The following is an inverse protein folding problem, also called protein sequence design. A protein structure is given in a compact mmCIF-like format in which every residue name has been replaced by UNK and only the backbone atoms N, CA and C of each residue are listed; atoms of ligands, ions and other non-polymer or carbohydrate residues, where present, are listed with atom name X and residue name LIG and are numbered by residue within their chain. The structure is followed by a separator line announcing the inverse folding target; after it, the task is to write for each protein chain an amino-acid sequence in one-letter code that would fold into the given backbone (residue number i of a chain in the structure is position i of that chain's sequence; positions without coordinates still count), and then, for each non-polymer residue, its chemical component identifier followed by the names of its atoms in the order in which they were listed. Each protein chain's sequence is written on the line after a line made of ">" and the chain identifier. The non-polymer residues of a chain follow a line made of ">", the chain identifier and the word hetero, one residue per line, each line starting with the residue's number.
data_IF_762841097549
#
_entry.id   IF_762841097549
#
_cell.length_a   1.000
_cell.length_b   1.000
_cell.length_c   1.000
_cell.angle_alpha   90.00
_cell.angle_beta   90.00
_cell.angle_gamma   90.00
#
_symmetry.space_group_name_H-M   'P 1'
#
loop_
_entity.id
_entity.type
_entity.pdbx_description
1 polymer ?
#
# COMPACT_ATOMS: atom_id res chain seq x y z
N UNK A 1 -65.54 11.07 -6.36
CA UNK A 1 -65.45 11.00 -7.78
C UNK A 1 -64.03 12.12 -7.88
N UNK A 2 -62.81 11.43 -8.09
CA UNK A 2 -61.68 11.24 -8.86
C UNK A 2 -61.06 12.25 -9.39
N UNK A 3 -59.87 12.47 -9.62
CA UNK A 3 -59.17 11.49 -9.50
C UNK A 3 -57.92 12.09 -9.09
N UNK A 4 -56.88 11.99 -7.67
CA UNK A 4 -55.51 11.94 -7.34
C UNK A 4 -54.28 11.83 -8.13
N UNK A 5 -53.52 12.40 -7.88
CA UNK A 5 -51.79 12.45 -8.63
C UNK A 5 -51.18 11.62 -8.28
N UNK A 6 -50.92 10.88 -9.66
CA UNK A 6 -49.45 10.67 -9.08
C UNK A 6 -48.53 10.80 -10.71
N UNK A 7 -47.49 11.67 -11.22
CA UNK A 7 -46.66 11.22 -11.85
C UNK A 7 -45.89 9.84 -11.71
N UNK A 8 -45.62 9.57 -12.66
CA UNK A 8 -44.38 8.29 -12.92
C UNK A 8 -43.58 8.73 -13.19
N UNK A 9 -42.35 9.32 -11.81
CA UNK A 9 -41.21 9.62 -11.66
C UNK A 9 -40.10 8.18 -11.81
N UNK A 10 -39.18 8.63 -12.94
CA UNK A 10 -38.62 7.66 -13.19
C UNK A 10 -37.62 6.60 -12.00
N UNK A 11 -37.95 5.33 -12.47
CA UNK A 11 -36.72 4.59 -11.80
C UNK A 11 -35.90 4.34 -12.71
N UNK A 12 -35.06 5.08 -12.72
CA UNK A 12 -33.83 5.35 -13.19
C UNK A 12 -32.68 4.89 -12.07
N UNK A 13 -31.95 3.60 -11.50
CA UNK A 13 -30.35 3.47 -11.34
C UNK A 13 -30.11 2.93 -10.29
N UNK A 14 -30.68 1.87 -9.63
CA UNK A 14 -30.21 1.74 -8.34
C UNK A 14 -30.25 -0.11 -8.39
N UNK A 15 -30.29 -0.54 -9.79
CA UNK A 15 -30.36 -2.10 -10.01
C UNK A 15 -28.51 -2.50 -9.90
N UNK A 16 -28.33 -2.90 -9.56
CA UNK A 16 -27.13 -4.21 -9.98
C UNK A 16 -25.25 -3.76 -8.65
N UNK A 17 -26.14 -4.22 -7.42
CA UNK A 17 -24.79 -4.63 -6.71
C UNK A 17 -25.38 -5.60 -5.85
N UNK A 18 -24.52 -6.76 -6.17
CA UNK A 18 -24.73 -7.92 -5.45
C UNK A 18 -24.64 -8.02 -4.20
N UNK A 19 -25.26 -8.07 -3.43
CA UNK A 19 -25.27 -8.40 -1.80
C UNK A 19 -24.29 -9.62 -1.36
N UNK A 20 -23.49 -9.98 -2.28
CA UNK A 20 -22.15 -10.99 -1.84
C UNK A 20 -21.13 -10.45 -1.89
N UNK A 21 -21.04 -9.15 -2.31
CA UNK A 21 -20.17 -7.94 -2.43
C UNK A 21 -19.75 -7.47 -0.95
N UNK A 22 -20.47 -7.52 -0.16
CA UNK A 22 -20.14 -7.03 1.53
C UNK A 22 -20.39 -5.40 1.06
N UNK A 23 -20.36 -4.61 2.67
CA UNK A 23 -20.15 -2.95 2.42
C UNK A 23 -19.08 -2.90 1.13
N UNK A 24 -19.69 -1.81 0.12
CA UNK A 24 -18.88 -0.80 -0.51
C UNK A 24 -18.24 0.49 0.24
N UNK A 25 -17.08 0.21 0.53
CA UNK A 25 -16.24 1.17 0.85
C UNK A 25 -15.56 2.39 -0.08
N UNK A 26 -15.58 3.67 0.24
CA UNK A 26 -14.62 4.42 -1.14
C UNK A 26 -13.60 4.37 -0.87
N UNK A 27 -12.41 3.97 -1.89
CA UNK A 27 -11.04 4.13 -1.34
C UNK A 27 -10.69 5.22 -0.76
N UNK A 28 -11.56 6.69 -0.76
CA UNK A 28 -10.96 7.88 0.65
C UNK A 28 -11.40 7.32 1.83
N UNK A 29 -12.14 6.17 1.99
CA UNK A 29 -12.49 6.01 3.18
C UNK A 29 -11.90 5.28 4.02
N UNK A 30 -11.27 4.34 3.08
CA UNK A 30 -9.84 3.61 3.98
C UNK A 30 -8.93 4.29 4.26
N UNK A 31 -8.50 5.46 3.90
CA UNK A 31 -7.31 6.49 4.46
C UNK A 31 -7.95 6.72 5.71
N UNK A 32 -8.94 7.32 5.62
CA UNK A 32 -9.59 8.09 6.52
C UNK A 32 -9.59 9.59 6.17
N UNK A 33 -9.50 9.54 4.71
CA UNK A 33 -9.47 10.88 3.87
C UNK A 33 -8.02 11.24 3.57
N UNK A 34 -7.37 10.76 4.11
CA UNK A 34 -5.82 11.36 3.91
C UNK A 34 -5.29 10.69 2.08
N UNK A 35 -5.17 12.01 1.13
CA UNK A 35 -4.10 11.37 0.69
C UNK A 35 -2.84 11.29 0.20
N UNK A 36 -2.02 11.31 1.31
CA UNK A 36 -0.44 11.98 1.16
C UNK A 36 -0.20 10.45 2.08
N UNK A 37 0.76 9.60 1.82
CA UNK A 37 1.10 9.20 3.13
C UNK A 37 2.09 9.61 4.15
N UNK A 38 2.34 9.28 5.20
CA UNK A 38 2.55 10.35 6.40
C UNK A 38 3.89 10.78 6.45
N UNK A 39 4.58 9.96 6.37
CA UNK A 39 6.16 10.51 6.72
C UNK A 39 7.16 11.41 5.50
N UNK A 40 7.11 12.39 5.94
CA UNK A 40 7.25 13.57 5.45
C UNK A 40 8.55 13.06 4.53
N UNK A 41 8.79 13.01 3.19
CA UNK A 41 10.42 12.56 2.57
C UNK A 41 10.15 11.37 2.36
N UNK A 42 9.53 10.39 2.47
CA UNK A 42 9.54 9.02 1.61
C UNK A 42 8.74 9.29 0.59
N UNK A 43 9.10 8.76 -0.60
CA UNK A 43 8.65 8.61 -1.80
C UNK A 43 8.14 7.03 -2.02
N UNK A 44 6.88 6.61 -2.13
CA UNK A 44 6.58 5.26 -2.40
C UNK A 44 6.35 5.46 -4.03
N UNK A 45 7.57 5.51 -5.02
CA UNK A 45 7.44 5.42 -6.29
C UNK A 45 7.17 3.76 -6.89
N UNK A 46 6.38 3.45 -7.80
CA UNK A 46 5.76 2.05 -8.40
C UNK A 46 6.95 0.96 -8.34
N UNK A 47 8.41 1.28 -8.24
CA UNK A 47 8.80 -0.19 -8.14
C UNK A 47 9.77 0.01 -6.99
N UNK A 48 9.33 0.79 -6.00
CA UNK A 48 10.22 0.96 -4.48
C UNK A 48 9.65 -0.45 -4.39
N UNK A 49 10.53 -0.84 -3.82
CA UNK A 49 10.83 -2.10 -3.05
C UNK A 49 10.59 -2.31 -1.32
N UNK A 50 9.16 -3.01 -0.97
CA UNK A 50 9.24 -2.65 0.24
C UNK A 50 9.28 -4.13 0.59
N UNK A 51 9.67 -4.19 2.42
CA UNK A 51 10.12 -5.48 3.04
C UNK A 51 9.42 -5.14 4.34
N UNK A 52 9.55 -6.41 5.03
CA UNK A 52 8.97 -6.25 6.23
C UNK A 52 10.33 -6.19 7.32
N UNK A 53 10.09 -5.75 8.13
CA UNK A 53 11.46 -5.06 9.04
C UNK A 53 11.73 -6.71 9.94
N UNK A 54 12.37 -6.67 10.39
CA UNK A 54 12.62 -7.88 10.95
C UNK A 54 12.34 -7.54 12.64
N UNK A 55 12.61 -6.39 13.26
CA UNK A 55 12.15 -5.61 14.47
C UNK A 55 10.73 -5.71 14.42
N UNK A 56 9.89 -5.77 13.63
CA UNK A 56 8.50 -5.59 13.53
C UNK A 56 7.31 -5.47 14.54
N UNK A 57 7.01 -4.59 15.18
CA UNK A 57 6.26 -4.89 16.25
C UNK A 57 5.53 -6.24 15.63
N UNK A 58 4.42 -6.88 16.77
CA UNK A 58 3.22 -7.47 16.14
C UNK A 58 1.98 -6.78 15.82
N UNK A 59 1.75 -7.30 14.46
CA UNK A 59 0.78 -5.57 13.90
C UNK A 59 -0.84 -6.37 14.32
N UNK A 60 -0.79 -7.08 14.45
CA UNK A 60 -2.43 -7.66 15.03
C UNK A 60 -2.83 -7.40 16.66
N UNK A 61 -1.95 -6.61 16.97
CA UNK A 61 -2.43 -5.96 18.33
C UNK A 61 -2.45 -4.54 18.44
N UNK A 62 -2.03 -3.53 17.22
CA UNK A 62 -2.40 -2.23 17.04
C UNK A 62 -3.56 -1.25 16.64
N UNK A 63 -4.74 -1.01 17.50
CA UNK A 63 -5.91 -0.74 16.90
C UNK A 63 -6.16 -0.15 16.13
N UNK A 64 -4.81 0.93 15.97
CA UNK A 64 -5.01 1.56 14.38
C UNK A 64 -4.48 1.74 13.17
N UNK A 65 -4.33 -0.14 13.00
CA UNK A 65 -4.05 -0.94 11.60
C UNK A 65 -5.15 -1.53 11.67
N UNK A 66 -5.72 -1.34 9.94
CA UNK A 66 -6.86 -1.70 9.84
C UNK A 66 -6.52 -2.87 8.62
N UNK A 67 -7.60 -4.05 8.94
CA UNK A 67 -7.17 -4.97 7.83
C UNK A 67 -6.36 -5.01 6.58
N UNK A 68 -6.37 -3.82 6.24
CA UNK A 68 -5.88 -3.60 4.71
C UNK A 68 -4.52 -3.78 5.01
N UNK A 69 -4.05 -3.01 6.17
CA UNK A 69 -2.63 -2.76 6.68
C UNK A 69 -2.18 -4.49 6.84
N UNK A 70 -2.83 -5.26 7.57
CA UNK A 70 -2.22 -6.61 7.73
C UNK A 70 -2.11 -7.05 6.42
N UNK A 71 -3.32 -7.19 5.58
CA UNK A 71 -2.84 -7.81 4.08
C UNK A 71 -1.74 -7.18 3.71
N UNK A 72 -1.58 -6.14 3.53
CA UNK A 72 0.04 -5.57 3.08
C UNK A 72 1.35 -6.08 3.31
N UNK A 73 0.83 -6.38 5.00
CA UNK A 73 2.00 -6.82 6.29
C UNK A 73 2.00 -8.48 5.72
N UNK A 74 1.49 -9.08 5.36
CA UNK A 74 0.91 -10.15 4.88
C UNK A 74 1.48 -10.61 4.17
N UNK A 75 1.49 -9.80 2.65
CA UNK A 75 2.26 -10.02 1.66
C UNK A 75 3.47 -9.67 1.36
N UNK A 76 3.95 -8.71 2.42
CA UNK A 76 5.34 -8.89 2.22
C UNK A 76 5.89 -9.58 3.15
N UNK A 77 5.16 -10.64 3.79
CA UNK A 77 5.95 -11.82 5.11
C UNK A 77 6.88 -12.69 3.70
N UNK A 78 6.00 -12.85 2.40
CA UNK A 78 6.62 -13.93 1.49
C UNK A 78 7.76 -13.20 0.93
N UNK A 79 7.65 -12.50 0.69
CA UNK A 79 8.82 -11.53 -0.27
C UNK A 79 9.38 -10.59 -0.22
N UNK A 80 10.33 -10.04 -0.87
CA UNK A 80 9.84 -8.18 -0.96
C UNK A 80 9.47 -8.21 -2.09
N UNK A 81 8.63 -7.02 -2.21
CA UNK A 81 7.47 -6.60 -2.92
C UNK A 81 7.59 -5.30 -3.62
N UNK A 82 7.46 -5.06 -4.75
CA UNK A 82 6.71 -3.58 -5.58
C UNK A 82 5.60 -3.12 -4.68
N UNK A 83 5.63 -1.38 -5.21
CA UNK A 83 4.51 -0.75 -4.44
C UNK A 83 3.77 -0.91 -5.39
N UNK A 84 3.66 -1.63 -6.86
CA UNK A 84 2.85 -1.65 -7.55
C UNK A 84 2.22 -3.05 -7.34
N UNK A 85 3.50 -4.07 -7.04
CA UNK A 85 2.89 -5.77 -6.73
C UNK A 85 2.04 -5.77 -5.30
N UNK A 86 2.40 -4.94 -4.12
CA UNK A 86 1.26 -4.86 -3.47
C UNK A 86 0.15 -4.18 -3.54
N UNK A 87 0.21 -3.34 -4.82
CA UNK A 87 -1.21 -2.98 -4.79
C UNK A 87 -2.01 -4.10 -5.67
N UNK A 88 -1.16 -4.81 -6.36
CA UNK A 88 -2.36 -5.37 -7.47
C UNK A 88 -2.87 -6.83 -6.43
N UNK A 89 -1.79 -7.05 -5.55
CA UNK A 89 -1.97 -8.43 -4.57
C UNK A 89 -2.72 -7.74 -3.19
N UNK A 90 -2.88 -6.52 -3.07
CA UNK A 90 -4.33 -5.94 -2.40
C UNK A 90 -5.52 -5.73 -2.87
N UNK A 91 -5.59 -6.02 -4.30
CA UNK A 91 -6.23 -5.48 -4.94
C UNK A 91 -7.11 -4.33 -4.30
N UNK A 92 -5.75 -3.39 -4.30
CA UNK A 92 -6.13 -1.66 -3.65
C UNK A 92 -5.82 -0.78 -4.39
N UNK A 93 -6.70 0.61 -4.89
CA UNK A 93 -5.65 2.03 -5.50
C UNK A 93 -4.44 1.75 -4.98
N UNK A 94 -3.31 1.99 -5.68
CA UNK A 94 -2.08 2.32 -5.47
C UNK A 94 -1.73 4.39 -4.83
N UNK A 95 -3.18 4.43 -4.68
CA UNK A 95 -3.36 5.89 -3.79
C UNK A 95 -3.54 5.41 -2.33
N UNK A 96 -4.23 4.66 -2.15
CA UNK A 96 -4.10 4.08 -0.88
C UNK A 96 -3.31 3.06 -0.08
N UNK A 97 -2.98 2.04 -1.36
CA UNK A 97 -1.39 1.55 -0.48
C UNK A 97 -0.29 2.79 0.02
N UNK A 98 -0.10 3.89 -0.82
CA UNK A 98 0.39 4.21 -0.74
C UNK A 98 0.98 5.26 0.90
N UNK A 99 -0.45 4.95 1.35
CA UNK A 99 -0.96 5.99 2.80
C UNK A 99 -0.85 5.06 3.50
N UNK A 100 -1.41 3.78 3.13
CA UNK A 100 -1.21 2.61 3.95
C UNK A 100 0.29 2.21 4.86
N UNK A 101 1.26 2.20 3.26
CA UNK A 101 2.83 2.06 3.50
C UNK A 101 3.29 3.17 4.55
N UNK A 102 2.66 3.97 4.31
CA UNK A 102 3.10 5.52 5.02
C UNK A 102 2.87 5.45 7.00
N UNK A 103 1.76 4.53 6.80
CA UNK A 103 1.43 4.02 8.43
C UNK A 103 2.30 2.98 9.08
N UNK A 104 2.56 2.18 8.15
CA UNK A 104 3.20 0.80 8.90
C UNK A 104 4.77 1.32 8.51
N UNK A 105 5.03 2.14 7.93
CA UNK A 105 6.42 2.64 7.90
C UNK A 105 6.70 3.63 9.51
N UNK A 106 6.01 4.27 9.49
CA UNK A 106 6.01 5.24 10.78
C UNK A 106 5.92 4.09 11.69
N UNK A 107 5.44 2.94 11.89
CA UNK A 107 5.42 2.03 12.91
C UNK A 107 6.33 1.40 12.64
N UNK A 108 7.50 1.35 11.86
CA UNK A 108 8.62 0.73 12.09
C UNK A 108 8.08 -1.07 11.76
N UNK A 109 7.21 -1.02 10.76
CA UNK A 109 6.69 -2.27 10.21
C UNK A 109 7.16 -2.96 8.99
N UNK A 110 7.65 -1.86 8.41
CA UNK A 110 8.12 -1.99 7.21
C UNK A 110 9.34 -1.55 6.90
N UNK A 111 10.19 -1.94 5.92
CA UNK A 111 11.09 -0.83 5.47
C UNK A 111 10.77 -0.50 3.73
N UNK A 112 11.51 0.81 2.93
CA UNK A 112 11.03 0.99 1.63
C UNK A 112 12.50 1.37 1.53
N UNK A 113 13.27 0.51 0.05
CA UNK A 113 14.46 0.39 -0.75
C UNK A 113 13.95 0.94 -1.60
N UNK A 114 14.61 2.26 -2.27
CA UNK A 114 14.32 2.91 -3.26
C UNK A 114 15.50 2.48 -4.28
N UNK A 115 14.98 2.16 -5.66
CA UNK A 115 16.04 2.57 -6.79
C UNK A 115 17.21 3.77 -7.08
N UNK A 116 18.20 3.02 -6.53
CA UNK A 116 19.43 3.90 -7.02
C UNK A 116 19.43 4.22 -8.77
N UNK A 117 19.83 5.37 -8.96
CA UNK A 117 19.66 5.93 -10.36
C UNK A 117 21.26 5.54 -10.77
N UNK A 118 21.57 4.59 -12.05
CA UNK A 118 22.67 4.06 -12.29
C UNK A 118 24.22 5.22 -12.06
N UNK A 119 23.45 6.85 -12.70
CA UNK A 119 24.62 7.46 -12.73
C UNK A 119 25.02 8.07 -11.12
N UNK A 120 24.38 7.06 -10.33
CA UNK A 120 24.62 7.50 -8.88
C UNK A 120 25.25 6.17 -8.26
N UNK A 121 25.50 4.58 -8.78
CA UNK A 121 25.89 3.76 -8.41
C UNK A 121 27.50 3.84 -8.73
N UNK A 122 27.91 3.08 -7.27
CA UNK A 122 29.69 2.93 -7.74
C UNK A 122 29.80 2.50 -8.91
N UNK A 123 31.23 2.67 -9.33
CA UNK A 123 31.66 1.81 -10.35
C UNK A 123 32.11 0.11 -9.51
N UNK A 124 31.62 -0.99 -10.64
CA UNK A 124 31.86 -1.75 -9.97
C UNK A 124 32.81 -2.44 -10.12
N UNK A 125 34.07 -2.03 -10.79
CA UNK A 125 35.39 -2.02 -9.95
C UNK A 125 35.62 -1.75 -8.65
N UNK A 126 35.37 -0.89 -8.26
CA UNK A 126 35.08 -0.20 -6.42
C UNK A 126 34.51 -1.23 -6.00
N UNK A 127 33.42 -1.39 -6.22
CA UNK A 127 32.58 -2.90 -5.30
C UNK A 127 33.57 -4.14 -5.29
N UNK A 128 34.33 -4.76 -6.21
CA UNK A 128 34.99 -5.88 -6.64
C UNK A 128 36.51 -5.51 -5.81
N UNK A 129 36.81 -4.58 -5.83
CA UNK A 129 38.06 -4.06 -4.55
C UNK A 129 37.88 -4.34 -3.42
N UNK A 130 36.65 -3.71 -3.02
CA UNK A 130 36.27 -3.82 -1.75
C UNK A 130 36.09 -5.22 -1.13
N UNK A 131 35.25 -5.91 -1.92
CA UNK A 131 35.02 -7.33 -1.46
C UNK A 131 36.37 -8.46 -1.76
N UNK A 132 37.41 -7.53 -2.16
CA UNK A 132 38.65 -8.61 -2.14
C UNK A 132 39.30 -8.33 -1.54
N UNK A 133 39.07 -6.82 -0.86
CA UNK A 133 39.79 -6.28 0.48
C UNK A 133 39.25 -7.26 1.87
N UNK A 134 37.87 -7.37 2.25
CA UNK A 134 37.39 -7.73 3.12
C UNK A 134 36.84 -9.42 3.22
N UNK A 135 37.53 -10.00 1.67
CA UNK A 135 38.04 -11.50 2.05
C UNK A 135 39.73 -11.97 2.28
N UNK A 136 40.65 -10.91 2.69
CA UNK A 136 41.79 -10.77 2.66
C UNK A 136 42.39 -10.78 4.05
N UNK A 137 41.13 -10.54 5.19
CA UNK A 137 41.08 -10.01 6.63
C UNK A 137 40.93 -11.47 7.04
#
# INVERSE_FOLDING_TARGET
>A
MSEDRAGTSEQLGSQWYDHEAGPLVRPYAMTGGRTKPGPTGVRFDLIALVSLDAGAPDVGDDSSLGPEHLALTELCRVETQSVAELAAGADLPVGVVRVLLGDLLELGCVTVSRPVPPAQLPDERILREVIEGLRAL
#
